data_IF_423672329517
#
_entry.id   IF_423672329517
#
_cell.length_a   1.000
_cell.length_b   1.000
_cell.length_c   1.000
_cell.angle_alpha   90.00
_cell.angle_beta   90.00
_cell.angle_gamma   90.00
#
_symmetry.space_group_name_H-M   'P 1'
#
loop_
_entity.id
_entity.type
_entity.pdbx_description
1 polymer ?
#
# COMPACT_ATOMS: atom_id res chain seq x y z
N UNK A 1 -7.74 -3.58 2.73
CA UNK A 1 -8.90 -3.63 2.00
C UNK A 1 -8.49 -2.19 1.06
N UNK A 2 -8.29 -2.70 -0.57
CA UNK A 2 -7.79 -0.98 -1.63
C UNK A 2 -9.22 -0.89 -2.13
N UNK A 3 -9.67 0.29 -2.51
CA UNK A 3 -10.41 0.93 -3.31
C UNK A 3 -10.26 1.53 -4.36
N UNK A 4 -9.01 1.66 -4.53
CA UNK A 4 -7.97 2.40 -5.69
C UNK A 4 -8.54 3.91 -6.11
N UNK A 5 -9.25 4.47 -4.96
CA UNK A 5 -10.16 5.54 -5.40
C UNK A 5 -11.20 5.54 -6.14
N UNK A 6 -11.88 4.32 -6.42
CA UNK A 6 -12.41 4.19 -7.31
C UNK A 6 -14.07 4.22 -6.88
N UNK A 7 -14.78 5.08 -5.66
CA UNK A 7 -15.65 5.00 -5.55
C UNK A 7 -16.20 6.59 -5.44
N UNK A 8 -17.41 6.60 -5.12
CA UNK A 8 -18.43 7.91 -4.89
C UNK A 8 -18.18 8.26 -3.58
N UNK A 9 -18.63 9.19 -2.47
CA UNK A 9 -18.76 9.06 -1.72
C UNK A 9 -20.36 8.21 -1.58
N UNK A 10 -21.45 8.13 -1.87
CA UNK A 10 -22.27 7.47 -1.55
C UNK A 10 -21.89 5.74 -1.90
N UNK A 11 -21.35 5.20 -2.74
CA UNK A 11 -20.73 3.63 -2.58
C UNK A 11 -19.99 3.62 -1.68
N UNK A 12 -19.00 4.48 -1.15
CA UNK A 12 -18.72 3.97 0.17
C UNK A 12 -19.44 4.20 1.48
N UNK A 13 -20.19 5.21 1.27
CA UNK A 13 -21.67 4.65 2.59
C UNK A 13 -22.68 3.43 1.95
N UNK A 14 -22.54 3.09 0.88
CA UNK A 14 -23.05 1.97 0.72
C UNK A 14 -22.10 0.41 1.31
N UNK A 15 -20.77 0.67 1.05
CA UNK A 15 -19.87 -0.10 1.16
C UNK A 15 -20.08 -0.34 2.96
N UNK A 16 -19.80 0.43 3.81
CA UNK A 16 -19.99 0.79 5.31
C UNK A 16 -21.08 0.58 5.93
N UNK A 17 -22.13 0.70 4.94
CA UNK A 17 -23.79 0.01 5.45
C UNK A 17 -23.77 -1.81 5.13
N UNK A 18 -23.19 -2.47 4.51
CA UNK A 18 -23.20 -3.74 4.02
C UNK A 18 -21.73 -4.35 5.71
N UNK A 19 -21.35 -3.63 6.10
CA UNK A 19 -20.67 -4.04 7.18
C UNK A 19 -21.33 -3.74 8.30
N UNK A 20 -21.37 -4.64 9.18
CA UNK A 20 -22.07 -5.05 10.04
C UNK A 20 -20.80 -4.20 11.15
N UNK A 21 -21.75 -3.13 12.07
CA UNK A 21 -21.23 -2.40 13.07
C UNK A 21 -19.99 -3.00 14.01
N UNK A 22 -20.21 -3.92 14.30
CA UNK A 22 -19.49 -4.79 15.57
C UNK A 22 -18.39 -5.23 14.91
N UNK A 23 -18.18 -5.19 13.55
CA UNK A 23 -17.01 -5.83 12.63
C UNK A 23 -16.11 -4.62 11.85
N UNK A 24 -16.85 -3.44 11.80
CA UNK A 24 -15.79 -2.26 11.49
C UNK A 24 -14.34 -2.03 11.89
N UNK A 25 -14.23 -2.52 13.29
CA UNK A 25 -12.55 -2.13 14.06
C UNK A 25 -12.21 -3.55 13.66
N UNK A 26 -12.21 -4.25 13.07
CA UNK A 26 -11.51 -5.53 12.15
C UNK A 26 -11.21 -5.24 11.12
N UNK A 27 -11.58 -4.38 10.50
CA UNK A 27 -10.90 -3.92 9.34
C UNK A 27 -9.48 -2.74 9.68
N UNK A 28 -8.16 -3.22 9.53
CA UNK A 28 -7.03 -2.47 9.80
C UNK A 28 -7.17 -1.44 9.40
N UNK A 29 -7.53 -0.80 8.05
CA UNK A 29 -7.98 -0.17 7.37
C UNK A 29 -8.21 -0.25 6.01
N UNK A 30 -8.92 1.31 5.09
CA UNK A 30 -9.39 1.30 3.91
C UNK A 30 -8.81 2.04 2.89
N UNK A 31 -7.72 1.06 2.35
CA UNK A 31 -7.23 2.34 1.27
C UNK A 31 -7.70 3.18 0.49
N UNK A 32 -7.58 4.30 0.33
CA UNK A 32 -8.25 5.40 -0.96
C UNK A 32 -9.51 5.47 -1.48
N UNK A 33 -10.33 5.39 -0.18
CA UNK A 33 -11.57 4.30 -0.43
C UNK A 33 -12.36 5.55 -2.14
N UNK A 34 -12.14 7.00 -1.49
CA UNK A 34 -12.83 7.41 -2.85
C UNK A 34 -12.46 8.44 -3.74
N UNK A 35 -12.11 9.24 -4.67
CA UNK A 35 -11.53 9.89 -5.79
C UNK A 35 -11.13 11.14 -5.22
N UNK A 36 -11.57 11.90 -3.53
CA UNK A 36 -10.85 13.10 -2.97
C UNK A 36 -10.28 12.60 -1.66
N UNK A 37 -9.13 13.44 -1.41
CA UNK A 37 -9.13 13.10 -0.12
C UNK A 37 -10.28 13.41 1.02
N UNK A 38 -11.26 14.49 0.86
CA UNK A 38 -11.65 14.90 2.09
C UNK A 38 -13.16 14.19 1.81
N UNK A 39 -13.46 14.08 0.30
CA UNK A 39 -14.39 12.50 0.52
C UNK A 39 -13.87 11.25 1.36
N UNK A 40 -12.66 11.02 0.84
CA UNK A 40 -11.97 9.66 2.02
C UNK A 40 -12.14 10.07 3.90
N UNK A 41 -11.73 11.39 4.02
CA UNK A 41 -12.02 11.65 5.44
C UNK A 41 -13.45 11.53 6.45
N UNK A 42 -14.21 12.26 4.98
CA UNK A 42 -15.69 12.23 5.68
C UNK A 42 -15.95 11.32 5.63
N UNK A 43 -15.66 9.78 5.19
CA UNK A 43 -16.24 8.47 4.98
C UNK A 43 -15.46 7.67 6.24
N UNK A 44 -14.39 8.07 6.64
CA UNK A 44 -13.62 7.93 8.00
C UNK A 44 -14.10 8.24 9.08
N UNK A 45 -14.37 9.23 9.28
CA UNK A 45 -15.17 10.39 10.21
C UNK A 45 -16.86 9.30 10.52
N UNK A 46 -17.42 9.81 9.50
CA UNK A 46 -18.79 9.36 9.60
C UNK A 46 -19.15 7.81 9.53
N UNK A 47 -18.24 6.87 9.21
CA UNK A 47 -18.22 5.09 9.52
C UNK A 47 -17.73 4.71 10.41
N UNK A 48 -16.57 5.45 10.99
CA UNK A 48 -15.62 4.75 12.12
C UNK A 48 -14.42 3.57 11.38
N UNK A 49 -15.18 3.80 9.85
CA UNK A 49 -13.84 2.71 9.34
C UNK A 49 -12.46 3.76 9.06
N UNK A 50 -11.42 3.24 9.56
CA UNK A 50 -10.10 3.37 9.52
C UNK A 50 -9.85 3.71 7.94
N UNK A 51 -8.88 4.62 7.80
CA UNK A 51 -8.38 4.68 6.44
C UNK A 51 -7.01 4.63 6.00
N UNK A 52 -6.52 4.59 4.79
CA UNK A 52 -4.74 4.62 4.59
C UNK A 52 -4.62 5.65 3.52
N UNK A 53 -3.52 6.54 3.09
CA UNK A 53 -3.15 7.06 2.19
C UNK A 53 -1.85 6.33 1.24
N UNK A 54 -2.54 5.97 0.19
CA UNK A 54 -1.17 5.57 -0.89
C UNK A 54 -1.10 6.52 -2.00
N UNK A 55 -2.37 6.81 -2.98
CA UNK A 55 -1.56 7.77 -4.16
C UNK A 55 -1.77 8.96 -3.79
N UNK A 56 -2.65 9.65 -2.53
CA UNK A 56 -2.60 10.79 -1.82
C UNK A 56 -0.33 10.87 -1.26
N UNK A 57 -0.03 10.14 -1.39
CA UNK A 57 1.15 10.50 -0.48
C UNK A 57 2.40 10.99 -1.88
N UNK A 58 2.01 10.77 -3.27
CA UNK A 58 2.46 11.31 -4.28
C UNK A 58 2.23 12.46 -4.78
N UNK A 59 0.90 13.07 -4.15
CA UNK A 59 0.58 14.44 -4.22
C UNK A 59 1.53 15.41 -4.00
N UNK A 60 1.89 16.95 -4.57
CA UNK A 60 2.70 17.97 -4.64
C UNK A 60 2.33 18.33 -3.17
N UNK A 61 0.99 18.73 -2.93
CA UNK A 61 0.25 19.11 -1.60
C UNK A 61 0.38 18.07 -0.24
N UNK A 62 0.68 17.08 -0.83
CA UNK A 62 0.43 15.79 0.43
C UNK A 62 1.54 16.56 1.62
N UNK A 63 1.09 16.60 2.79
CA UNK A 63 2.22 16.46 3.82
C UNK A 63 1.48 15.46 5.19
N UNK A 64 2.75 15.41 6.11
CA UNK A 64 2.84 14.29 6.97
C UNK A 64 1.67 15.04 7.87
N UNK A 65 0.62 14.90 8.07
CA UNK A 65 -0.09 15.35 9.23
C UNK A 65 -0.89 14.35 10.28
N UNK A 66 -1.07 14.60 11.13
CA UNK A 66 -2.27 13.94 12.19
C UNK A 66 -3.69 14.22 11.60
N UNK A 67 -4.27 13.12 11.60
CA UNK A 67 -6.05 13.33 10.36
C UNK A 67 -6.66 12.32 11.54
N UNK A 68 -7.90 12.55 11.71
CA UNK A 68 -8.73 11.93 12.22
C UNK A 68 -9.53 10.98 11.71
N UNK A 69 -9.47 9.77 11.95
CA UNK A 69 -10.02 7.84 11.02
C UNK A 69 -8.60 7.95 10.05
N UNK A 70 -7.35 8.59 9.72
CA UNK A 70 -6.21 7.83 9.20
C UNK A 70 -5.23 7.20 10.18
N UNK A 71 -4.93 5.94 9.53
CA UNK A 71 -4.35 5.00 10.67
C UNK A 71 -3.17 4.28 9.97
N UNK A 72 -3.01 4.75 8.59
CA UNK A 72 -1.71 3.98 7.90
C UNK A 72 -1.13 5.03 6.88
N UNK A 73 -0.36 4.87 6.30
CA UNK A 73 0.05 5.09 4.96
C UNK A 73 0.89 4.22 4.36
N UNK A 74 0.35 3.59 2.74
CA UNK A 74 0.94 2.99 1.92
C UNK A 74 1.87 3.06 0.93
N UNK A 75 3.81 3.03 1.21
CA UNK A 75 4.64 3.39 0.67
C UNK A 75 5.06 2.67 -0.67
N UNK A 76 5.44 2.78 -1.45
CA UNK A 76 5.34 1.97 -2.37
C UNK A 76 7.19 2.77 -3.47
N UNK A 77 8.11 2.16 -2.77
CA UNK A 77 9.40 2.37 -2.91
C UNK A 77 9.92 2.88 -4.39
N UNK A 78 9.16 2.05 -5.08
CA UNK A 78 9.96 2.22 -6.57
C UNK A 78 8.89 3.46 -6.92
N UNK A 79 8.05 4.16 -6.46
CA UNK A 79 6.99 5.04 -6.95
C UNK A 79 7.49 5.99 -6.29
N UNK A 80 7.95 5.82 -5.03
CA UNK A 80 8.94 6.82 -4.02
C UNK A 80 10.44 7.71 -4.74
N UNK A 81 11.00 6.52 -5.23
CA UNK A 81 12.32 7.02 -5.91
C UNK A 81 13.58 6.66 -5.62
N UNK A 82 13.55 7.07 -4.32
CA UNK A 82 14.67 6.42 -3.35
C UNK A 82 14.48 5.73 -2.10
N UNK A 83 15.77 4.96 -1.53
CA UNK A 83 15.08 4.63 -0.45
C UNK A 83 15.45 5.88 0.85
N UNK A 84 16.39 6.87 0.82
CA UNK A 84 16.20 7.74 1.51
C UNK A 84 15.17 8.67 1.89
N UNK A 85 14.13 8.99 0.45
CA UNK A 85 13.01 9.35 0.76
C UNK A 85 11.86 8.38 1.56
N UNK A 86 12.22 7.02 1.07
CA UNK A 86 10.95 5.89 2.07
C UNK A 86 11.53 6.49 3.21
N UNK A 87 12.56 6.43 3.80
CA UNK A 87 12.98 6.23 5.03
C UNK A 87 12.33 7.65 5.98
N UNK A 88 12.35 8.40 5.17
CA UNK A 88 11.95 9.74 5.77
C UNK A 88 10.12 9.14 5.50
N UNK A 89 9.62 9.34 5.08
CA UNK A 89 8.31 8.86 4.92
C UNK A 89 7.76 7.97 6.22
N UNK A 90 8.46 6.84 5.98
CA UNK A 90 8.52 6.08 7.17
C UNK A 90 8.60 6.20 8.82
N UNK A 91 9.73 6.83 8.79
CA UNK A 91 9.80 8.01 10.03
C UNK A 91 8.72 9.33 10.44
N UNK A 92 8.03 9.94 9.28
CA UNK A 92 7.54 10.72 9.00
C UNK A 92 5.65 10.10 9.74
N UNK A 93 5.54 8.89 9.11
CA UNK A 93 4.44 8.09 9.35
C UNK A 93 4.26 7.59 10.73
N UNK A 94 5.35 7.38 11.32
CA UNK A 94 5.74 6.61 12.87
C UNK A 94 5.52 8.15 13.86
N UNK A 95 6.17 9.12 13.72
CA UNK A 95 5.89 10.09 14.10
C UNK A 95 4.36 10.61 14.77
N UNK A 96 3.31 10.31 13.64
CA UNK A 96 2.67 10.46 13.80
C UNK A 96 1.47 9.49 14.67
N UNK A 97 2.20 8.63 14.94
CA UNK A 97 1.39 7.30 15.51
C UNK A 97 0.92 6.40 14.51
N UNK A 98 1.10 6.38 13.05
CA UNK A 98 0.82 5.96 11.69
C UNK A 98 1.54 4.69 11.83
N UNK A 99 0.81 3.29 11.13
CA UNK A 99 1.28 2.35 10.45
C UNK A 99 1.65 2.49 9.29
N UNK A 100 2.92 2.26 8.89
CA UNK A 100 3.95 2.68 7.75
C UNK A 100 3.65 1.21 6.91
N UNK A 101 3.14 0.79 5.72
CA UNK A 101 3.20 -0.07 4.99
C UNK A 101 4.16 0.00 3.71
N UNK A 102 4.98 -0.90 3.91
CA UNK A 102 5.87 -1.05 2.16
C UNK A 102 4.94 -1.95 1.69
N UNK A 103 5.13 -1.69 0.50
CA UNK A 103 3.76 -2.29 -0.75
C UNK A 103 4.78 -2.08 -2.16
N UNK A 104 4.22 -3.47 -2.59
CA UNK A 104 4.58 -2.87 -4.47
C UNK A 104 3.87 -2.16 -5.10
N UNK A 105 4.50 -1.75 -6.21
CA UNK A 105 3.44 -1.33 -7.47
C UNK A 105 3.10 -2.86 -8.12
N UNK A 106 3.85 -2.65 -8.76
CA UNK A 106 4.04 -4.52 -10.15
C UNK A 106 5.68 -4.77 -10.17
N UNK A 107 6.02 -5.31 -9.48
CA UNK A 107 7.36 -5.40 -9.58
C UNK A 107 7.69 -7.15 -9.97
N UNK A 108 8.92 -7.08 -10.27
CA UNK A 108 8.98 -8.63 -10.77
C UNK A 108 9.12 -9.53 -9.21
N UNK A 109 9.46 -10.56 -9.55
CA UNK A 109 9.93 -11.98 -7.96
C UNK A 109 10.67 -11.25 -7.53
N UNK A 110 11.96 -10.85 -8.59
CA UNK A 110 13.75 -9.64 -7.80
C UNK A 110 13.13 -8.57 -7.10
N UNK A 111 12.37 -7.46 -7.70
CA UNK A 111 11.63 -6.37 -6.80
C UNK A 111 11.61 -6.68 -5.71
N UNK A 112 10.17 -7.79 -6.23
CA UNK A 112 9.37 -8.27 -4.63
C UNK A 112 10.27 -8.90 -3.88
N UNK A 113 11.12 -9.25 -3.82
CA UNK A 113 12.58 -9.43 -3.02
C UNK A 113 12.91 -8.51 -2.36
N UNK A 114 13.42 -7.49 -2.88
CA UNK A 114 14.11 -6.38 -3.07
C UNK A 114 12.95 -5.72 -1.66
N UNK A 115 11.88 -5.57 -2.24
CA UNK A 115 10.51 -4.70 -1.31
C UNK A 115 10.68 -5.26 -0.09
N UNK A 116 10.54 -7.01 0.19
CA UNK A 116 10.50 -7.69 1.24
C UNK A 116 11.69 -7.34 2.03
N UNK A 117 13.24 -7.00 1.98
CA UNK A 117 14.29 -6.67 2.74
C UNK A 117 13.86 -5.48 2.90
N UNK A 118 13.54 -4.46 2.03
CA UNK A 118 13.58 -3.51 2.61
C UNK A 118 12.29 -2.86 3.96
N UNK A 119 11.42 -3.94 3.15
CA UNK A 119 10.07 -3.83 4.95
C UNK A 119 10.65 -4.45 6.16
N UNK A 120 10.90 -5.60 5.91
CA UNK A 120 11.94 -6.24 6.77
C UNK A 120 12.95 -5.54 8.11
N UNK A 121 13.31 -4.47 7.21
CA UNK A 121 14.53 -3.40 7.41
C UNK A 121 13.52 -1.76 8.42
N UNK A 122 12.66 -1.89 7.69
CA UNK A 122 12.01 -0.22 8.22
C UNK A 122 10.96 -0.13 9.01
N UNK A 123 10.28 -1.12 8.40
CA UNK A 123 8.92 -1.64 8.81
C UNK A 123 8.77 -3.60 9.51
N UNK A 124 9.72 -3.52 10.80
CA UNK A 124 9.80 -5.22 11.10
C UNK A 124 8.45 -5.62 11.83
N UNK A 125 7.79 -4.93 12.05
CA UNK A 125 6.50 -5.17 12.90
C UNK A 125 5.09 -5.03 11.90
N UNK A 126 5.50 -4.34 10.64
CA UNK A 126 3.97 -4.25 10.08
C UNK A 126 4.19 -5.30 8.67
N UNK A 127 2.84 -6.17 8.38
CA UNK A 127 2.85 -6.94 7.11
C UNK A 127 2.93 -6.47 5.86
N UNK A 128 4.06 -6.80 4.98
CA UNK A 128 3.95 -5.53 3.91
C UNK A 128 3.29 -6.15 2.74
N UNK A 129 2.73 -5.07 1.71
CA UNK A 129 1.70 -5.44 0.71
C UNK A 129 2.33 -5.85 -0.59
N UNK A 130 2.87 -6.70 -0.69
CA UNK A 130 3.80 -7.53 -1.57
C UNK A 130 3.36 -8.72 -3.08
N UNK A 131 1.91 -8.82 -2.98
CA UNK A 131 1.02 -9.55 -3.70
C UNK A 131 0.37 -9.60 -4.66
N UNK A 132 1.36 -9.17 -5.89
CA UNK A 132 1.46 -8.35 -7.14
C UNK A 132 1.98 -9.31 -8.14
N UNK A 133 2.51 -10.51 -7.71
CA UNK A 133 2.83 -11.28 -8.77
C UNK A 133 2.38 -11.80 -9.39
N UNK A 134 1.16 -12.35 -9.34
CA UNK A 134 0.28 -13.23 -10.19
C UNK A 134 -0.35 -12.15 -11.39
N UNK A 135 0.00 -10.56 -11.72
CA UNK A 135 -0.21 -10.35 -12.60
C UNK A 135 1.01 -10.14 -13.59
N UNK A 136 2.02 -11.11 -13.16
CA UNK A 136 3.24 -11.43 -14.35
C UNK A 136 3.18 -12.83 -14.28
N UNK A 137 3.91 -13.18 -16.16
CA UNK A 137 3.83 -14.11 -17.23
C UNK A 137 5.07 -15.15 -16.24
N UNK A 138 5.66 -14.66 -15.51
CA UNK A 138 6.86 -15.38 -15.42
C UNK A 138 7.69 -14.62 -13.75
N UNK A 139 8.49 -15.53 -13.25
CA UNK A 139 9.18 -14.98 -11.98
C UNK A 139 10.71 -14.49 -12.71
N UNK A 140 11.44 -13.35 -12.46
CA UNK A 140 12.50 -13.38 -12.74
C UNK A 140 13.77 -13.69 -11.88
N UNK A 141 14.92 -15.00 -11.95
CA UNK A 141 16.03 -14.90 -11.39
C UNK A 141 15.88 -15.63 -10.00
N UNK A 142 14.81 -15.05 -9.17
CA UNK A 142 14.67 -15.22 -7.82
C UNK A 142 12.94 -16.36 -7.75
N UNK A 143 13.31 -17.05 -7.21
CA UNK A 143 11.43 -18.10 -6.28
C UNK A 143 10.86 -16.96 -5.86
N UNK A 144 9.61 -16.82 -5.86
CA UNK A 144 8.81 -16.13 -4.97
C UNK A 144 8.00 -17.14 -4.27
N UNK A 145 8.13 -16.89 -2.84
CA UNK A 145 7.54 -18.03 -2.00
C UNK A 145 5.61 -18.06 -2.65
N UNK A 146 5.47 -19.33 -3.06
CA UNK A 146 3.95 -19.63 -3.11
C UNK A 146 3.69 -19.47 -4.58
N UNK A 147 4.55 -18.98 -5.18
CA UNK A 147 4.23 -18.67 -6.98
C UNK A 147 4.73 -20.34 -7.20
N UNK A 148 3.58 -20.43 -8.20
CA UNK A 148 4.44 -21.45 -9.52
C UNK A 148 4.36 -21.07 -10.91
N UNK A 149 4.72 -19.84 -11.20
CA UNK A 149 5.00 -19.33 -12.22
C UNK A 149 6.37 -19.54 -12.53
N UNK A 150 6.61 -19.97 -13.78
CA UNK A 150 7.90 -20.45 -14.24
C UNK A 150 9.18 -19.20 -13.94
N UNK A 151 10.20 -19.72 -13.54
CA UNK A 151 11.43 -18.91 -13.49
C UNK A 151 12.42 -18.73 -14.93
N UNK A 152 12.66 -17.11 -14.96
CA UNK A 152 13.79 -16.76 -16.16
C UNK A 152 14.79 -16.69 -15.42
N UNK A 153 15.56 -17.59 -15.70
CA UNK A 153 16.74 -17.50 -15.21
C UNK A 153 17.78 -16.30 -16.15
N UNK A 154 18.59 -16.04 -15.31
CA UNK A 154 19.21 -15.10 -16.02
C UNK A 154 20.13 -14.95 -17.25
N UNK A 155 20.52 -15.85 -17.65
CA UNK A 155 21.50 -16.11 -19.21
C UNK A 155 20.05 -16.10 -20.42
N UNK A 156 18.65 -16.27 -19.87
CA UNK A 156 17.79 -15.83 -20.59
C UNK A 156 17.32 -14.28 -20.81
N UNK A 157 18.47 -13.50 -19.82
CA UNK A 157 17.55 -12.34 -20.27
C UNK A 157 18.60 -11.36 -20.92
N UNK A 158 17.90 -10.63 -21.88
CA UNK A 158 18.53 -9.96 -23.10
C UNK A 158 18.88 -8.79 -22.63
N UNK A 159 20.23 -8.71 -22.51
CA UNK A 159 20.75 -6.90 -22.04
C UNK A 159 20.64 -6.22 -22.89
N UNK A 160 19.55 -5.13 -22.67
CA UNK A 160 19.74 -3.73 -22.82
C UNK A 160 20.66 -3.02 -22.86
N UNK A 161 21.82 -2.94 -22.76
CA UNK A 161 22.78 -2.21 -23.06
C UNK A 161 23.75 -2.96 -23.46
#
# INVERSE_FOLDING_TARGET
LDANRAWTPLKAQQFAKYVNPEYRGRIAFLEEPCKTRDDSRAFARETGIAIAWDESLREPDFAFVAEEGVRAVVIKPTLTGSLEKVREQVQAAHALGLTAVISSSIESSLGLTQLARIAAWLTPDTIPGLDTLDLMQAQQVRRWPGSTLPVVEVDALERLL
#
